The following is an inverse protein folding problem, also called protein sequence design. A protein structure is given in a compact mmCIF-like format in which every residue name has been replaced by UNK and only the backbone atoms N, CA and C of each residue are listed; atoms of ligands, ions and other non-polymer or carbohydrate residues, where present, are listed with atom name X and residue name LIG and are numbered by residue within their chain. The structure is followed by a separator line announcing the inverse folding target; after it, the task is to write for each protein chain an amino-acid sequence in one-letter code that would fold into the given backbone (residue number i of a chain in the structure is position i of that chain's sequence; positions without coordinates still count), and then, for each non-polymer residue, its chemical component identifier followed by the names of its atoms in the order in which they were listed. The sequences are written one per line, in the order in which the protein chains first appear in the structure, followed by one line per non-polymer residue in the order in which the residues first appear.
data_IF_912714220382
#
_entry.id   IF_912714220382
#
_cell.length_a   1.000
_cell.length_b   1.000
_cell.length_c   1.000
_cell.angle_alpha   90.00
_cell.angle_beta   90.00
_cell.angle_gamma   90.00
#
_symmetry.space_group_name_H-M   'P 1'
#
loop_
_entity.id
_entity.type
_entity.pdbx_description
1 polymer ?
#
# COMPACT_ATOMS: atom_id res chain seq x y z
N UNK A 1 -25.53 5.17 -36.14
CA UNK A 1 -24.82 5.10 -34.53
C UNK A 1 -24.16 3.63 -35.11
N UNK A 2 -22.74 4.23 -35.06
CA UNK A 2 -21.32 3.78 -35.22
C UNK A 2 -21.28 2.02 -34.25
N UNK A 3 -21.75 1.19 -34.32
CA UNK A 3 -21.14 -0.09 -32.97
C UNK A 3 -19.92 0.04 -33.28
N UNK A 4 -19.59 0.75 -31.96
CA UNK A 4 -17.78 0.46 -31.56
C UNK A 4 -17.72 -0.96 -30.98
N UNK A 5 -16.51 -1.62 -32.07
CA UNK A 5 -16.15 -3.07 -31.30
C UNK A 5 -15.90 -2.94 -30.19
N UNK A 6 -15.68 -3.07 -28.39
CA UNK A 6 -15.11 -3.39 -27.92
C UNK A 6 -13.65 -3.55 -27.87
N UNK A 7 -12.93 -4.63 -28.72
CA UNK A 7 -11.57 -4.38 -29.01
C UNK A 7 -10.92 -3.81 -29.42
N UNK A 8 -11.54 -2.77 -30.30
CA UNK A 8 -10.82 -1.63 -31.74
C UNK A 8 -10.59 -0.44 -30.25
N UNK A 9 -11.81 -0.56 -29.12
CA UNK A 9 -11.76 0.61 -28.15
C UNK A 9 -10.41 0.25 -27.80
N UNK A 10 -10.16 -0.91 -27.34
CA UNK A 10 -9.22 -1.10 -26.12
C UNK A 10 -7.99 -1.28 -26.99
N UNK A 11 -7.81 -1.58 -28.11
CA UNK A 11 -6.08 -1.32 -28.98
C UNK A 11 -6.10 0.04 -28.87
N UNK A 12 -7.03 0.94 -29.45
CA UNK A 12 -6.93 2.53 -29.22
C UNK A 12 -6.38 3.09 -28.24
N UNK A 13 -6.47 2.55 -27.08
CA UNK A 13 -6.34 2.29 -25.61
C UNK A 13 -4.84 2.68 -25.47
N UNK A 14 -4.51 1.25 -25.79
CA UNK A 14 -2.89 0.71 -25.69
C UNK A 14 -2.46 1.68 -26.44
N UNK A 15 -2.56 1.91 -28.08
CA UNK A 15 -1.99 2.91 -28.31
C UNK A 15 -1.24 4.66 -28.15
N UNK A 16 -2.56 5.08 -27.10
CA UNK A 16 -2.22 6.36 -26.83
C UNK A 16 -1.52 5.78 -25.20
N UNK A 17 -1.77 5.01 -24.98
CA UNK A 17 -1.18 4.32 -23.37
C UNK A 17 0.50 4.65 -23.98
N UNK A 18 1.12 3.79 -24.84
CA UNK A 18 2.37 3.85 -25.41
C UNK A 18 2.88 5.30 -25.53
N UNK A 19 2.25 6.19 -26.00
CA UNK A 19 2.74 7.86 -26.14
C UNK A 19 2.64 8.34 -24.87
N UNK A 20 1.40 8.29 -24.18
CA UNK A 20 1.99 8.81 -22.95
C UNK A 20 3.05 7.97 -22.39
N UNK A 21 2.96 7.01 -22.24
CA UNK A 21 4.23 6.30 -21.17
C UNK A 21 5.78 7.03 -21.89
N UNK A 22 6.02 7.24 -22.79
CA UNK A 22 7.32 8.29 -23.26
C UNK A 22 7.66 9.13 -22.67
N UNK A 23 6.52 10.08 -23.03
CA UNK A 23 6.56 11.23 -22.17
C UNK A 23 5.77 10.92 -20.71
N UNK A 24 5.61 10.18 -19.86
CA UNK A 24 6.15 10.12 -18.53
C UNK A 24 7.11 9.90 -18.15
N UNK A 25 7.47 9.30 -19.07
CA UNK A 25 9.32 8.17 -18.95
C UNK A 25 10.51 9.62 -18.58
N UNK A 26 10.43 10.53 -19.37
CA UNK A 26 11.11 11.89 -19.93
C UNK A 26 10.71 12.65 -18.90
N UNK A 27 9.06 13.17 -18.30
CA UNK A 27 8.81 13.64 -17.23
C UNK A 27 9.07 13.48 -16.18
N UNK A 28 9.30 12.28 -15.55
CA UNK A 28 10.22 11.66 -14.07
C UNK A 28 11.55 11.64 -14.43
N UNK A 29 12.17 11.38 -15.13
CA UNK A 29 13.50 11.37 -15.43
C UNK A 29 13.76 12.82 -15.31
N UNK A 30 13.34 13.99 -15.63
CA UNK A 30 13.60 15.63 -15.66
C UNK A 30 12.98 16.16 -14.31
N UNK A 31 12.18 15.36 -13.35
CA UNK A 31 11.52 15.76 -11.99
C UNK A 31 12.76 15.31 -10.86
N UNK A 32 13.04 13.90 -11.11
CA UNK A 32 14.13 13.22 -10.75
C UNK A 32 15.69 14.15 -10.93
N UNK A 33 16.17 14.39 -12.22
CA UNK A 33 16.95 15.49 -12.17
C UNK A 33 17.43 16.43 -11.30
N UNK A 34 15.74 17.45 -11.33
CA UNK A 34 16.02 18.71 -10.58
C UNK A 34 16.18 18.18 -9.11
N UNK A 35 15.63 17.00 -8.59
CA UNK A 35 15.39 16.65 -7.46
C UNK A 35 17.37 16.33 -6.78
N UNK A 36 18.02 15.79 -7.68
CA UNK A 36 19.13 15.40 -7.36
C UNK A 36 20.11 16.64 -7.39
N UNK A 37 19.55 17.37 -8.26
CA UNK A 37 20.68 18.63 -8.08
C UNK A 37 20.11 19.54 -6.30
N UNK A 38 19.25 19.41 -6.03
CA UNK A 38 18.32 20.58 -5.23
C UNK A 38 18.41 19.48 -3.74
N UNK A 39 18.50 18.40 -3.81
CA UNK A 39 18.47 17.60 -2.73
C UNK A 39 19.31 18.13 -1.39
N UNK A 40 20.82 18.24 -1.90
CA UNK A 40 22.17 18.76 -1.21
C UNK A 40 21.54 20.24 -0.80
N UNK A 41 21.03 20.50 -0.91
CA UNK A 41 20.84 22.01 -0.80
C UNK A 41 19.68 22.13 0.14
N UNK A 42 18.91 21.31 0.34
CA UNK A 42 17.51 20.70 0.77
C UNK A 42 18.14 20.19 2.34
N UNK A 43 18.82 19.50 2.42
CA UNK A 43 19.58 19.07 3.41
C UNK A 43 20.44 19.69 4.28
N UNK A 44 20.84 21.00 3.71
CA UNK A 44 22.01 21.15 4.62
C UNK A 44 21.35 22.80 5.18
N UNK A 45 19.67 23.33 4.73
CA UNK A 45 18.91 24.18 4.75
C UNK A 45 18.20 23.20 5.89
N UNK A 46 17.90 22.46 5.94
CA UNK A 46 17.13 21.65 7.18
C UNK A 46 18.08 21.62 8.31
N UNK A 47 19.20 20.94 7.68
CA UNK A 47 20.46 20.86 8.78
C UNK A 47 20.56 22.06 9.57
N UNK A 48 20.49 23.11 8.75
CA UNK A 48 20.75 24.44 9.41
C UNK A 48 19.75 25.02 10.29
N UNK A 49 18.62 24.77 10.43
CA UNK A 49 17.66 25.18 10.67
C UNK A 49 17.28 24.08 12.12
N UNK A 50 17.73 23.05 12.05
CA UNK A 50 17.66 22.37 13.24
C UNK A 50 18.75 22.65 14.60
N UNK A 51 19.58 22.73 13.29
CA UNK A 51 20.87 23.20 14.65
C UNK A 51 20.57 24.71 15.33
N UNK A 52 20.20 25.51 14.33
CA UNK A 52 20.26 26.78 14.83
C UNK A 52 18.99 27.00 16.07
N UNK A 53 17.89 26.37 15.72
CA UNK A 53 16.51 25.71 16.72
C UNK A 53 17.07 25.39 18.30
N UNK A 54 17.63 24.01 18.07
CA UNK A 54 17.94 23.69 19.48
C UNK A 54 18.90 24.24 19.62
N UNK A 55 20.34 24.34 19.53
CA UNK A 55 21.51 24.60 20.27
C UNK A 55 22.60 24.82 19.75
N UNK A 56 22.55 26.43 19.80
CA UNK A 56 23.54 27.06 18.82
C UNK A 56 24.96 26.81 19.27
N UNK A 57 25.27 26.52 20.57
CA UNK A 57 26.29 26.31 21.27
C UNK A 57 26.71 24.68 21.49
N UNK A 58 26.07 23.99 20.84
CA UNK A 58 26.36 22.76 20.58
C UNK A 58 27.52 21.96 19.78
N UNK A 59 27.01 23.10 18.71
CA UNK A 59 27.87 22.82 16.94
C UNK A 59 29.10 23.65 17.17
N UNK A 60 28.59 24.99 17.99
CA UNK A 60 30.54 25.69 18.23
C UNK A 60 31.10 24.84 19.00
N UNK A 61 30.42 23.80 19.73
CA UNK A 61 31.33 23.32 21.25
C UNK A 61 31.95 21.82 20.46
N UNK A 62 31.98 21.74 19.23
CA UNK A 62 32.39 20.22 18.33
C UNK A 62 33.57 21.03 17.69
N UNK A 63 34.62 20.29 18.07
CA UNK A 63 35.89 20.14 17.26
C UNK A 63 35.54 20.81 15.71
N UNK A 64 36.41 21.62 15.16
CA UNK A 64 36.22 21.68 13.53
C UNK A 64 36.61 20.99 13.15
N UNK A 65 37.87 19.81 13.32
CA UNK A 65 37.87 18.50 12.22
C UNK A 65 36.46 17.61 12.61
N UNK A 66 35.80 17.29 13.89
CA UNK A 66 34.57 16.81 14.03
C UNK A 66 33.33 17.23 12.80
N UNK A 67 33.37 18.64 13.30
CA UNK A 67 32.43 19.49 11.91
C UNK A 67 32.68 19.31 10.97
N UNK A 68 33.86 19.29 10.12
CA UNK A 68 34.27 18.67 8.45
C UNK A 68 33.48 17.23 8.71
N UNK A 69 34.18 16.45 9.51
CA UNK A 69 34.24 15.05 9.35
C UNK A 69 32.61 14.25 9.14
N UNK A 70 31.95 15.30 9.68
CA UNK A 70 30.00 15.44 9.74
C UNK A 70 29.49 15.64 8.43
N UNK A 71 29.87 16.66 8.34
CA UNK A 71 29.77 17.60 6.54
C UNK A 71 30.43 16.93 5.30
N UNK A 72 31.58 16.08 5.41
CA UNK A 72 32.07 15.23 4.65
C UNK A 72 30.63 13.95 4.50
N UNK A 73 30.37 13.51 5.58
CA UNK A 73 29.93 12.31 5.93
C UNK A 73 28.26 12.44 5.04
N UNK A 74 27.60 13.59 5.36
CA UNK A 74 26.33 14.37 4.93
C UNK A 74 26.41 14.08 3.77
N UNK A 75 27.41 14.92 2.90
CA UNK A 75 28.03 14.87 1.27
C UNK A 75 27.56 13.61 0.69
N UNK A 76 28.33 12.75 1.61
CA UNK A 76 28.95 11.24 0.74
C UNK A 76 27.40 10.48 0.97
N UNK A 77 26.13 10.36 1.95
CA UNK A 77 24.97 9.70 1.92
C UNK A 77 24.26 10.55 1.33
N UNK A 78 24.37 11.91 1.10
CA UNK A 78 23.42 12.43 0.17
C UNK A 78 24.08 12.12 -1.58
N UNK A 79 25.24 12.10 -1.92
CA UNK A 79 25.97 11.96 -2.96
C UNK A 79 25.13 10.38 -3.10
N UNK A 80 25.68 9.34 -2.46
CA UNK A 80 25.22 8.15 -2.46
C UNK A 80 23.63 7.99 -2.64
N UNK A 81 22.60 8.85 -2.36
CA UNK A 81 21.31 8.84 -2.25
C UNK A 81 21.08 9.22 -3.77
N UNK A 82 21.73 10.63 -4.52
CA UNK A 82 21.66 10.76 -5.72
C UNK A 82 22.22 10.20 -6.48
N UNK A 83 22.84 9.21 -6.62
CA UNK A 83 23.45 8.15 -7.42
C UNK A 83 21.67 7.03 -7.68
N UNK A 84 21.42 6.84 -7.05
CA UNK A 84 20.05 5.90 -6.86
C UNK A 84 19.04 6.58 -7.29
N UNK A 85 18.72 7.98 -7.03
CA UNK A 85 17.70 8.46 -7.82
C UNK A 85 17.43 8.93 -8.71
N UNK A 86 17.67 7.13 -9.60
CA UNK A 86 17.57 7.51 -10.77
C UNK A 86 16.01 6.09 -11.46
N UNK A 87 15.58 6.48 -12.62
CA UNK A 87 14.22 5.83 -12.78
C UNK A 87 14.72 4.70 -12.82
N UNK A 88 15.51 4.21 -13.32
CA UNK A 88 15.76 2.45 -13.35
C UNK A 88 16.14 2.05 -12.13
N UNK A 89 17.17 3.18 -11.36
CA UNK A 89 17.37 2.70 -10.21
C UNK A 89 15.98 2.16 -8.71
N UNK A 90 15.26 3.18 -9.09
CA UNK A 90 13.87 3.17 -8.24
C UNK A 90 13.41 1.98 -8.72
N UNK A 91 12.92 1.77 -10.27
CA UNK A 91 12.32 0.11 -10.78
C UNK A 91 13.25 -1.11 -10.20
N UNK A 92 14.57 -0.89 -9.71
CA UNK A 92 15.26 -2.03 -9.33
C UNK A 92 14.50 -1.63 -7.89
N UNK A 93 14.64 -0.98 -6.98
CA UNK A 93 14.17 -0.80 -5.54
C UNK A 93 12.17 -1.46 -5.95
N UNK A 94 11.44 -1.06 -6.73
CA UNK A 94 10.61 -1.67 -6.93
C UNK A 94 10.47 -3.05 -6.63
N UNK A 95 11.14 -3.50 -8.11
CA UNK A 95 11.27 -5.21 -8.17
C UNK A 95 11.76 -5.73 -6.18
N UNK A 96 12.72 -4.95 -5.42
CA UNK A 96 13.02 -5.28 -4.86
C UNK A 96 12.03 -5.36 -3.12
N UNK A 97 10.83 -4.59 -3.34
CA UNK A 97 9.98 -4.43 -2.62
C UNK A 97 8.83 -4.86 -2.74
N UNK A 98 8.45 -5.50 -3.78
CA UNK A 98 7.51 -6.44 -4.35
C UNK A 98 8.19 -8.07 -4.14
N UNK A 99 9.19 -8.54 -4.02
CA UNK A 99 9.34 -9.28 -3.38
C UNK A 99 9.63 -9.59 -2.07
N UNK A 100 9.84 -8.70 -1.20
CA UNK A 100 10.06 -8.11 0.32
C UNK A 100 8.56 -8.48 0.41
N UNK A 101 7.31 -7.85 0.06
CA UNK A 101 6.26 -7.99 0.32
C UNK A 101 5.57 -9.34 0.13
N UNK A 102 5.82 -9.98 -1.28
CA UNK A 102 5.55 -11.34 -1.42
C UNK A 102 6.02 -12.63 -0.51
N UNK A 103 7.53 -12.44 0.11
CA UNK A 103 8.10 -13.04 1.38
C UNK A 103 7.26 -12.63 1.97
N UNK A 104 7.01 -11.36 2.55
CA UNK A 104 6.44 -11.34 4.16
C UNK A 104 5.15 -12.32 3.67
N UNK A 105 4.38 -11.79 3.21
CA UNK A 105 2.59 -12.63 2.67
C UNK A 105 3.07 -13.78 2.72
N UNK A 106 3.97 -14.92 2.13
CA UNK A 106 4.04 -16.22 2.24
C UNK A 106 4.32 -16.19 3.80
N UNK A 107 5.23 -15.85 4.80
CA UNK A 107 5.76 -15.70 5.85
C UNK A 107 3.93 -15.69 6.45
N UNK A 108 3.65 -14.64 6.34
CA UNK A 108 2.47 -14.39 7.41
C UNK A 108 1.11 -15.95 7.28
N UNK A 109 1.14 -15.87 5.50
CA UNK A 109 0.28 -17.08 5.35
C UNK A 109 0.79 -18.62 5.86
N UNK A 110 2.16 -18.47 5.69
CA UNK A 110 2.38 -19.68 6.72
C UNK A 110 1.87 -20.24 8.06
N UNK A 111 2.85 -18.60 8.94
CA UNK A 111 2.54 -18.61 10.05
C UNK A 111 0.67 -19.18 10.04
N UNK A 112 -0.12 -18.07 9.87
CA UNK A 112 -1.40 -18.24 9.90
C UNK A 112 -1.81 -19.90 9.73
N UNK A 113 -1.62 -20.99 8.66
CA UNK A 113 -1.66 -22.17 8.63
C UNK A 113 -1.17 -23.00 9.95
N UNK A 114 0.00 -22.54 10.58
CA UNK A 114 0.47 -23.12 11.52
C UNK A 114 -0.36 -22.75 12.92
N UNK A 115 -0.66 -21.55 13.08
CA UNK A 115 -1.13 -20.92 13.49
C UNK A 115 -3.12 -21.90 13.87
N UNK A 116 -3.68 -21.98 12.75
CA UNK A 116 -4.61 -23.12 12.09
C UNK A 116 -4.92 -24.49 13.00
N UNK A 117 -3.49 -24.73 12.28
CA UNK A 117 -3.14 -26.50 12.83
C UNK A 117 -2.70 -26.46 14.12
N UNK A 118 -2.27 -25.70 14.74
CA UNK A 118 -2.23 -26.00 16.36
C UNK A 118 -2.91 -25.26 17.08
N UNK A 119 -4.50 -24.85 16.76
CA UNK A 119 -5.80 -24.57 17.22
C UNK A 119 -6.51 -26.07 16.63
N UNK A 120 -6.11 -26.82 16.11
CA UNK A 120 -6.68 -27.81 15.58
C UNK A 120 -6.42 -29.19 16.37
N UNK A 121 -5.44 -28.93 16.68
CA UNK A 121 -4.91 -30.01 17.47
C UNK A 121 -5.06 -29.60 19.33
N UNK A 122 -5.35 -28.62 19.21
CA UNK A 122 -5.69 -28.19 20.99
C UNK A 122 -7.32 -28.06 21.09
N UNK A 123 -8.17 -28.78 19.77
CA UNK A 123 -9.67 -28.68 20.03
C UNK A 123 -9.77 -30.23 20.48
N UNK A 124 -9.81 -30.35 21.45
CA UNK A 124 -10.52 -31.87 21.59
C UNK A 124 -12.61 -31.64 21.06
N UNK A 125 -12.75 -32.68 20.14
CA UNK A 125 -13.90 -32.53 19.04
C UNK A 125 -15.37 -31.89 20.38
N UNK A 126 -15.37 -30.74 20.68
CA UNK A 126 -16.77 -30.64 21.39
C UNK A 126 -17.88 -31.82 20.51
N UNK A 127 -18.28 -32.26 21.30
CA UNK A 127 -19.38 -33.27 21.15
C UNK A 127 -20.88 -32.13 20.46
N UNK A 128 -21.17 -31.96 19.07
CA UNK A 128 -21.63 -31.15 18.30
C UNK A 128 -21.09 -30.06 17.39
N UNK A 129 -20.02 -30.51 16.89
CA UNK A 129 -19.12 -29.21 15.85
C UNK A 129 -19.29 -29.65 14.61
N UNK A 130 -19.78 -28.95 13.85
CA UNK A 130 -19.99 -29.70 12.36
C UNK A 130 -18.61 -29.45 11.63
N UNK A 131 -18.04 -30.39 11.28
CA UNK A 131 -16.32 -31.02 10.79
C UNK A 131 -16.94 -30.19 9.32
N UNK A 132 -16.05 -29.51 9.02
CA UNK A 132 -16.53 -29.08 7.61
C UNK A 132 -15.17 -29.49 7.24
N UNK A 133 -15.42 -30.78 6.04
CA UNK A 133 -13.76 -30.86 5.29
C UNK A 133 -14.27 -30.38 3.83
N UNK A 134 -12.86 -30.56 3.66
CA UNK A 134 -12.46 -29.70 2.12
C UNK A 134 -13.18 -30.66 0.83
N UNK A 135 -13.37 -32.03 1.04
CA UNK A 135 -13.41 -33.02 0.04
C UNK A 135 -15.03 -32.26 -0.42
N UNK A 136 -15.73 -32.78 -1.34
CA UNK A 136 -16.82 -32.30 -2.50
C UNK A 136 -17.74 -33.53 -1.43
N UNK A 137 -18.81 -32.48 -1.28
CA UNK A 137 -20.29 -33.59 -1.00
C UNK A 137 -20.51 -34.44 -0.92
N UNK A 138 -20.19 -34.82 -2.11
CA UNK A 138 -20.38 -36.33 -2.79
C UNK A 138 -19.57 -37.61 -2.34
N UNK A 139 -18.94 -37.63 -1.36
CA UNK A 139 -17.62 -38.27 -0.67
C UNK A 139 -18.38 -38.83 0.40
N UNK A 140 -19.45 -38.29 1.20
CA UNK A 140 -19.64 -38.72 2.24
C UNK A 140 -21.31 -38.79 2.70
N UNK A 141 -21.86 -40.05 1.88
CA UNK A 141 -23.33 -40.40 1.89
C UNK A 141 -24.52 -39.98 3.10
N UNK A 142 -23.40 -40.20 4.12
CA UNK A 142 -24.35 -40.82 5.60
C UNK A 142 -24.56 -39.04 6.07
N UNK A 143 -24.21 -38.02 5.83
CA UNK A 143 -24.45 -37.10 6.37
C UNK A 143 -25.36 -35.85 5.88
N UNK A 144 -26.34 -36.56 4.46
CA UNK A 144 -27.21 -36.32 3.74
C UNK A 144 -28.38 -36.87 4.03
N UNK A 145 -27.85 -38.21 5.07
CA UNK A 145 -29.39 -39.23 5.45
C UNK A 145 -29.90 -38.31 6.62
N UNK A 146 -29.51 -37.63 7.07
CA UNK A 146 -30.44 -36.74 8.70
C UNK A 146 -31.10 -35.56 8.02
N UNK A 147 -31.11 -34.97 6.82
CA UNK A 147 -31.83 -33.85 6.46
C UNK A 147 -33.29 -34.26 5.76
N UNK A 148 -33.02 -35.85 4.96
CA UNK A 148 -34.41 -36.28 4.51
C UNK A 148 -34.84 -37.35 5.47
N UNK A 149 -34.87 -37.37 7.05
CA UNK A 149 -35.34 -38.48 7.84
C UNK A 149 -36.38 -37.08 8.19
N UNK A 150 -38.07 -37.57 7.35
CA UNK A 150 -39.46 -36.77 7.70
C UNK A 150 -40.03 -37.57 8.76
N UNK A 151 -39.23 -37.96 9.90
CA UNK A 151 -39.74 -38.56 11.26
C UNK A 151 -40.84 -37.76 11.56
N UNK A 152 -41.93 -38.40 11.65
CA UNK A 152 -43.36 -38.22 11.98
C UNK A 152 -43.80 -38.83 13.40
N UNK A 153 -43.76 -37.25 14.59
CA UNK A 153 -44.05 -37.55 15.78
C UNK A 153 -45.36 -36.95 15.81
N UNK A 154 -46.64 -38.17 16.30
CA UNK A 154 -47.89 -36.85 16.20
C UNK A 154 -48.01 -36.26 17.75
N UNK A 155 -47.76 -35.48 18.44
CA UNK A 155 -47.84 -34.48 19.62
C UNK A 155 -47.56 -32.72 19.67
N UNK A 156 -47.79 -32.22 18.83
CA UNK A 156 -47.82 -30.96 18.80
C UNK A 156 -48.08 -29.83 17.58
N UNK A 157 -49.62 -30.37 17.63
CA UNK A 157 -50.70 -29.82 17.07
C UNK A 157 -50.63 -28.22 17.81
N UNK A 158 -50.42 -27.17 17.41
CA UNK A 158 -50.86 -26.14 17.87
C UNK A 158 -50.31 -24.98 16.38
N UNK A 159 -50.49 -24.60 16.00
CA UNK A 159 -50.61 -23.24 15.27
C UNK A 159 -50.72 -23.47 13.61
N UNK A 160 -51.85 -23.72 13.16
CA UNK A 160 -52.39 -23.40 11.49
C UNK A 160 -52.37 -22.68 11.37
N UNK A 161 -51.62 -21.68 10.31
CA UNK A 161 -51.16 -20.65 9.53
C UNK A 161 -51.95 -20.70 8.39
N UNK A 162 -53.21 -20.89 7.63
CA UNK A 162 -53.62 -20.97 6.89
C UNK A 162 -53.23 -20.04 5.22
N UNK A 163 -53.27 -20.62 4.23
CA UNK A 163 -53.16 -20.04 2.98
C UNK A 163 -54.64 -19.00 2.96
N UNK A 164 -54.44 -17.97 2.61
CA UNK A 164 -55.42 -17.17 2.19
C UNK A 164 -54.62 -16.33 0.71
N UNK A 165 -55.47 -16.97 -0.32
CA UNK A 165 -55.52 -15.80 -1.96
C UNK A 165 -55.53 -14.33 -1.49
N UNK A 166 -54.63 -13.63 -2.02
CA UNK A 166 -55.04 -12.37 -2.53
C UNK A 166 -54.12 -12.17 -4.01
N UNK A 167 -54.90 -11.63 -5.10
CA UNK A 167 -54.49 -11.25 -6.78
C UNK A 167 -54.29 -10.07 -6.46
N UNK A 168 -53.14 -9.52 -6.52
CA UNK A 168 -53.29 -7.99 -6.93
C UNK A 168 -52.35 -7.84 -8.39
N UNK A 169 -52.90 -7.61 -9.85
CA UNK A 169 -51.58 -7.51 -10.74
C UNK A 169 -51.19 -6.01 -11.01
N UNK A 170 -49.83 -6.02 -10.75
CA UNK A 170 -49.47 -4.87 -11.46
C UNK A 170 -48.01 -5.12 -12.15
N UNK A 171 -47.95 -5.29 -13.31
CA UNK A 171 -46.65 -4.78 -14.71
C UNK A 171 -45.84 -4.00 -14.08
N UNK A 172 -44.56 -4.23 -14.17
CA UNK A 172 -43.25 -2.91 -14.71
C UNK A 172 -43.41 -2.59 -15.70
N UNK A 173 -43.86 -1.95 -16.69
CA UNK A 173 -44.11 -1.40 -18.21
C UNK A 173 -42.22 -0.93 -18.58
N UNK A 174 -41.96 -1.11 -19.56
CA UNK A 174 -40.51 -0.85 -19.89
C UNK A 174 -41.01 0.45 -21.07
N UNK A 175 -40.26 1.72 -21.04
CA UNK A 175 -39.54 2.62 -21.85
C UNK A 175 -40.05 4.37 -21.96
N UNK A 176 -38.69 4.42 -22.20
CA UNK A 176 -38.47 5.67 -22.89
C UNK A 176 -38.58 6.92 -22.29
N UNK A 177 -37.48 7.60 -21.66
CA UNK A 177 -36.92 8.53 -22.52
C UNK A 177 -37.19 10.14 -22.45
N UNK A 178 -36.41 11.17 -21.75
CA UNK A 178 -35.94 12.11 -22.25
C UNK A 178 -35.28 13.21 -21.32
N UNK A 179 -33.79 13.35 -21.25
CA UNK A 179 -32.57 14.06 -20.75
C UNK A 179 -33.12 15.48 -19.61
N UNK A 180 -32.34 15.95 -19.22
CA UNK A 180 -31.46 17.15 -18.87
C UNK A 180 -32.39 18.07 -17.95
N UNK A 181 -31.11 18.12 -16.95
CA UNK A 181 -30.57 19.51 -16.28
C UNK A 181 -29.49 19.28 -15.02
N UNK A 182 -28.27 19.85 -15.16
CA UNK A 182 -27.48 19.89 -14.22
C UNK A 182 -27.54 20.86 -13.05
N UNK A 183 -27.46 20.91 -11.70
CA UNK A 183 -26.76 21.46 -10.84
C UNK A 183 -25.81 21.06 -9.37
N UNK A 184 -25.29 21.79 -9.39
CA UNK A 184 -24.01 21.06 -8.23
C UNK A 184 -24.27 21.76 -6.68
N UNK A 185 -24.58 21.09 -5.98
CA UNK A 185 -24.43 21.40 -4.59
C UNK A 185 -23.39 20.66 -4.01
N UNK A 186 -22.68 21.14 -2.94
CA UNK A 186 -21.56 20.87 -1.94
C UNK A 186 -22.39 20.08 -0.45
N UNK A 187 -21.71 19.18 0.02
CA UNK A 187 -21.93 18.52 1.21
C UNK A 187 -21.15 18.74 2.41
N UNK A 188 -20.87 19.87 2.90
CA UNK A 188 -20.67 19.86 4.34
C UNK A 188 -21.74 19.19 5.17
N UNK A 189 -20.98 18.30 6.15
CA UNK A 189 -21.75 17.84 6.93
C UNK A 189 -21.44 17.91 8.31
N UNK A 190 -21.57 18.71 9.52
CA UNK A 190 -20.66 18.73 10.99
C UNK A 190 -20.75 18.09 12.06
N UNK A 191 -20.58 17.36 12.78
CA UNK A 191 -20.36 17.02 14.09
C UNK A 191 -21.39 16.78 14.52
N UNK A 192 -21.58 15.34 15.29
CA UNK A 192 -22.43 15.75 16.19
C UNK A 192 -21.30 14.78 17.56
N UNK A 193 -22.02 14.64 18.74
CA UNK A 193 -20.96 14.80 19.70
C UNK A 193 -20.74 13.59 20.60
N UNK A 194 -18.91 13.49 20.94
CA UNK A 194 -18.71 12.54 22.05
C UNK A 194 -18.95 12.78 23.45
N UNK A 195 -19.30 11.54 24.18
CA UNK A 195 -19.66 11.23 25.29
C UNK A 195 -18.62 10.10 25.89
N UNK A 196 -17.88 10.25 26.89
CA UNK A 196 -16.57 9.09 27.08
C UNK A 196 -16.52 7.78 27.52
N UNK A 197 -16.01 6.92 26.80
CA UNK A 197 -15.65 5.33 27.63
C UNK A 197 -14.62 5.15 28.30
N UNK A 198 -14.85 5.77 29.29
CA UNK A 198 -13.95 4.56 30.80
C UNK A 198 -13.48 3.34 30.76
N UNK A 199 -12.94 2.79 30.54
CA UNK A 199 -12.07 1.35 30.55
C UNK A 199 -10.71 1.15 30.20
N UNK A 200 -9.70 1.87 30.16
CA UNK A 200 -8.46 1.43 29.23
C UNK A 200 -7.81 0.49 30.34
N UNK A 201 -7.88 -0.42 30.29
CA UNK A 201 -6.30 -1.55 30.24
C UNK A 201 -6.25 -2.75 29.49
N UNK A 202 -7.56 -3.14 28.72
CA UNK A 202 -7.84 -4.54 27.61
C UNK A 202 -6.63 -3.34 26.51
N UNK A 203 -6.88 -2.27 26.22
CA UNK A 203 -6.44 -1.90 25.05
C UNK A 203 -4.38 -1.97 25.18
N UNK A 204 -4.01 -1.03 26.63
CA UNK A 204 -2.85 -0.81 26.74
C UNK A 204 -2.00 -2.48 27.20
N UNK A 205 -2.96 -3.64 26.99
CA UNK A 205 -2.03 -4.63 27.08
C UNK A 205 -2.12 -5.65 25.61
N UNK A 206 -3.03 -4.84 25.16
CA UNK A 206 -2.53 -5.27 23.59
C UNK A 206 -1.90 -4.48 22.74
N UNK A 207 -1.34 -3.38 23.08
CA UNK A 207 -0.47 -2.45 22.89
C UNK A 207 0.77 -2.94 23.57
N UNK A 208 0.82 -3.71 24.71
CA UNK A 208 2.31 -4.37 25.09
C UNK A 208 2.34 -5.25 24.61
N UNK A 209 1.34 -6.30 24.35
CA UNK A 209 1.25 -7.57 23.68
C UNK A 209 2.79 -7.21 21.94
N UNK A 210 1.55 -5.95 21.54
CA UNK A 210 2.26 -5.78 20.15
C UNK A 210 3.93 -5.35 20.06
N UNK A 211 3.88 -4.39 21.15
CA UNK A 211 5.61 -3.84 21.68
C UNK A 211 6.41 -5.06 21.89
N UNK A 212 5.98 -6.28 22.58
CA UNK A 212 6.69 -7.34 22.72
C UNK A 212 7.16 -8.17 21.62
N UNK A 213 5.77 -8.47 20.94
CA UNK A 213 6.57 -8.84 19.66
C UNK A 213 7.09 -8.19 18.49
N UNK A 214 7.11 -6.70 18.83
CA UNK A 214 7.51 -6.17 17.42
C UNK A 214 9.12 -6.27 18.30
N UNK A 215 9.71 -6.14 19.92
CA UNK A 215 10.52 -6.40 20.31
C UNK A 215 11.59 -7.80 19.88
N UNK A 216 10.49 -8.71 20.27
CA UNK A 216 11.38 -9.94 19.51
C UNK A 216 11.79 -10.19 18.03
N UNK A 217 10.79 -9.61 17.17
CA UNK A 217 11.52 -9.89 15.85
C UNK A 217 12.48 -8.79 15.41
N UNK A 218 12.83 -7.62 16.36
CA UNK A 218 13.60 -6.69 15.70
C UNK A 218 14.93 -7.58 16.46
N UNK A 219 15.02 -8.27 17.65
CA UNK A 219 16.52 -9.58 18.30
C UNK A 219 16.77 -10.27 16.97
N UNK A 220 16.01 -10.45 16.13
CA UNK A 220 16.54 -11.12 15.37
C UNK A 220 16.74 -10.60 13.85
N UNK A 221 16.84 -9.42 13.83
CA UNK A 221 17.26 -8.28 13.12
C UNK A 221 18.58 -8.09 13.27
N UNK A 222 18.59 -7.67 14.35
CA UNK A 222 20.43 -7.50 14.74
C UNK A 222 21.04 -8.65 14.23
N UNK A 223 20.67 -9.42 13.01
CA UNK A 223 21.39 -10.04 12.42
C UNK A 223 21.69 -9.38 10.96
N UNK A 224 20.84 -8.40 10.67
CA UNK A 224 20.86 -7.51 9.87
C UNK A 224 22.10 -5.82 9.54
N UNK A 225 22.54 -5.51 10.98
CA UNK A 225 23.50 -4.61 11.11
C UNK A 225 24.62 -5.01 11.01
N UNK A 226 24.95 -6.56 10.28
CA UNK A 226 26.45 -6.34 9.97
C UNK A 226 27.00 -6.00 8.13
N UNK A 227 25.51 -5.91 7.67
CA UNK A 227 25.27 -5.14 6.21
C UNK A 227 26.27 -4.01 5.97
N UNK A 228 26.75 -3.59 6.99
CA UNK A 228 27.29 -2.19 6.59
C UNK A 228 28.90 -2.01 6.82
N UNK A 229 29.49 -3.27 7.18
CA UNK A 229 30.65 -3.21 7.80
C UNK A 229 31.46 -3.95 7.27
N UNK A 230 31.16 -4.67 5.63
CA UNK A 230 31.69 -5.00 5.11
C UNK A 230 32.06 -4.45 3.51
N UNK A 231 33.06 -3.00 3.43
CA UNK A 231 33.37 -3.05 2.09
C UNK A 231 34.90 -2.89 2.17
N UNK A 232 35.49 -4.13 1.80
CA UNK A 232 36.71 -4.55 1.03
C UNK A 232 36.50 -4.27 -0.42
N UNK A 233 37.41 -3.73 -0.92
CA UNK A 233 37.72 -2.82 -2.15
C UNK A 233 38.29 -4.17 -3.12
N UNK A 234 37.30 -5.31 -3.59
CA UNK A 234 37.73 -6.56 -4.44
C UNK A 234 36.82 -7.54 -4.74
N UNK A 235 36.03 -7.80 -5.03
CA UNK A 235 35.00 -8.25 -6.03
C UNK A 235 33.80 -8.07 -6.51
N UNK A 236 33.75 -7.97 -7.59
CA UNK A 236 33.30 -7.44 -8.88
C UNK A 236 32.80 -8.15 -9.38
N UNK A 237 33.09 -9.82 -9.61
CA UNK A 237 32.56 -10.67 -10.80
C UNK A 237 31.62 -11.94 -10.60
N UNK A 238 30.76 -11.60 -9.24
CA UNK A 238 29.72 -12.76 -9.61
C UNK A 238 28.58 -12.43 -9.18
N UNK A 239 27.68 -11.37 -10.07
CA UNK A 239 26.39 -10.93 -9.38
C UNK A 239 25.39 -10.86 -11.07
N UNK A 240 25.86 -11.86 -12.02
CA UNK A 240 26.03 -11.81 -13.54
C UNK A 240 24.91 -12.98 -13.70
N UNK A 241 23.85 -13.32 -12.80
CA UNK A 241 23.31 -14.92 -12.83
C UNK A 241 21.40 -14.35 -12.91
N UNK A 242 21.22 -14.10 -13.48
CA UNK A 242 19.64 -14.26 -13.63
C UNK A 242 18.83 -12.38 -14.58
N UNK A 243 19.70 -12.28 -15.66
CA UNK A 243 19.06 -11.26 -16.65
C UNK A 243 17.67 -12.07 -17.02
N UNK A 244 16.58 -12.14 -16.64
CA UNK A 244 15.13 -12.37 -17.27
C UNK A 244 15.76 -10.88 -18.07
N UNK A 245 15.75 -11.78 -19.75
CA UNK A 245 15.17 -11.00 -20.62
C UNK A 245 14.18 -9.96 -20.99
N UNK A 246 13.69 -9.87 -19.71
CA UNK A 246 12.06 -9.04 -19.57
C UNK A 246 13.00 -7.43 -19.63
N UNK A 247 13.47 -6.85 -20.53
CA UNK A 247 14.23 -5.73 -20.82
C UNK A 247 13.12 -4.98 -20.34
N UNK A 248 13.21 -3.69 -19.71
CA UNK A 248 12.70 -2.32 -19.43
C UNK A 248 12.09 -2.30 -20.29
N UNK A 249 10.34 -2.46 -20.55
CA UNK A 249 9.44 -2.10 -21.36
C UNK A 249 8.22 -1.39 -20.49
N UNK A 250 8.54 -0.27 -20.94
CA UNK A 250 7.27 0.75 -20.29
C UNK A 250 5.86 -0.14 -20.45
N UNK A 251 5.44 -0.51 -19.31
CA UNK A 251 3.96 -1.18 -19.59
C UNK A 251 2.99 -0.41 -20.03
N UNK A 252 2.54 -1.44 -21.40
CA UNK A 252 1.60 -1.13 -22.51
C UNK A 252 -0.12 -0.71 -22.31
N UNK A 253 -0.22 -1.20 -20.86
CA UNK A 253 -1.60 -0.94 -20.71
C UNK A 253 -2.12 0.04 -19.59
N UNK A 254 -2.79 1.05 -19.81
CA UNK A 254 -3.30 1.85 -19.21
C UNK A 254 -3.22 1.95 -17.75
N UNK A 255 -3.71 0.69 -17.22
CA UNK A 255 -3.55 0.07 -15.81
C UNK A 255 -2.54 -0.24 -15.49
N UNK A 256 -1.68 -0.78 -16.14
CA UNK A 256 -0.20 -1.47 -15.26
C UNK A 256 0.98 0.07 -15.29
N UNK A 257 0.61 0.83 -16.38
CA UNK A 257 1.24 2.27 -16.38
C UNK A 257 1.06 2.88 -15.44
N UNK A 258 -0.39 2.91 -14.60
CA UNK A 258 -0.95 3.77 -12.93
C UNK A 258 -0.47 3.21 -11.96
N UNK A 259 -0.37 1.91 -12.00
CA UNK A 259 0.17 0.73 -10.60
C UNK A 259 1.70 1.38 -11.17
N UNK A 260 2.75 1.79 -12.15
CA UNK A 260 4.26 1.47 -12.61
C UNK A 260 4.33 3.03 -12.02
N UNK A 261 3.71 4.11 -12.39
CA UNK A 261 4.25 5.54 -11.77
C UNK A 261 3.52 4.98 -10.14
N UNK A 262 2.79 5.01 -9.48
CA UNK A 262 2.50 4.52 -8.09
C UNK A 262 3.99 4.18 -7.18
N UNK A 263 4.04 2.99 -7.89
CA UNK A 263 5.60 2.18 -7.23
C UNK A 263 6.35 3.03 -7.66
N UNK A 264 6.57 3.67 -8.41
CA UNK A 264 7.90 5.23 -8.29
C UNK A 264 7.64 5.68 -6.90
N UNK A 265 6.36 6.40 -7.55
CA UNK A 265 6.35 7.44 -6.51
C UNK A 265 6.48 6.55 -4.66
N UNK A 266 6.37 5.70 -4.61
CA UNK A 266 6.75 4.81 -3.21
C UNK A 266 8.00 4.47 -3.05
N UNK A 267 8.58 4.12 -4.55
CA UNK A 267 10.11 3.68 -4.12
C UNK A 267 11.38 4.92 -3.54
N UNK A 268 10.44 6.43 -4.62
CA UNK A 268 11.11 7.30 -4.09
C UNK A 268 10.76 8.07 -2.60
N UNK A 269 9.80 7.65 -1.71
CA UNK A 269 9.39 8.32 -0.53
C UNK A 269 10.30 7.28 0.25
N UNK A 270 10.51 6.04 0.52
CA UNK A 270 11.02 4.94 0.60
C UNK A 270 12.49 5.19 0.45
N UNK A 271 13.41 5.50 -0.42
CA UNK A 271 15.14 6.17 -0.76
C UNK A 271 14.95 7.15 -0.02
N UNK A 272 13.75 8.54 0.29
CA UNK A 272 14.17 9.51 1.30
C UNK A 272 13.47 9.51 2.35
N UNK A 273 12.97 8.66 2.85
CA UNK A 273 12.76 7.82 4.17
C UNK A 273 14.18 7.22 4.98
N UNK A 274 14.91 6.35 3.99
CA UNK A 274 15.92 6.08 4.32
C UNK A 274 17.10 7.02 4.60
N UNK A 275 16.97 7.84 3.30
CA UNK A 275 18.23 9.00 3.72
C UNK A 275 17.98 10.10 4.77
N UNK A 276 16.95 10.34 5.39
CA UNK A 276 16.26 10.85 6.35
C UNK A 276 16.91 9.99 7.63
N UNK A 277 16.42 8.35 7.71
CA UNK A 277 16.91 7.95 8.92
C UNK A 277 18.61 7.59 9.17
N UNK A 278 19.22 7.86 7.98
CA UNK A 278 21.02 7.44 7.90
C UNK A 278 21.41 9.14 8.28
N UNK A 279 20.73 10.17 7.82
CA UNK A 279 21.20 11.38 8.32
C UNK A 279 21.00 11.75 9.92
N UNK A 280 19.68 11.59 10.04
CA UNK A 280 19.56 11.38 11.86
C UNK A 280 20.80 10.35 12.49
N UNK A 281 20.64 9.45 12.03
CA UNK A 281 21.98 8.45 12.63
C UNK A 281 23.50 9.17 12.83
N UNK A 282 23.81 9.61 11.61
CA UNK A 282 24.83 10.63 11.85
C UNK A 282 24.79 11.65 12.83
N UNK A 283 23.59 12.69 12.71
CA UNK A 283 23.35 13.25 13.81
C UNK A 283 23.83 12.66 15.00
N UNK A 284 23.29 11.56 15.60
CA UNK A 284 23.15 10.76 16.67
C UNK A 284 24.45 10.63 17.19
N UNK A 285 25.51 10.26 15.91
CA UNK A 285 27.11 10.14 15.78
C UNK A 285 27.55 11.23 16.33
N UNK A 286 27.36 12.51 15.27
CA UNK A 286 28.02 13.52 15.89
C UNK A 286 27.53 14.80 17.68
N UNK A 287 26.63 13.68 18.27
CA UNK A 287 25.85 14.12 19.36
C UNK A 287 25.18 15.59 19.37
N UNK A 288 24.95 15.64 18.39
CA UNK A 288 23.86 16.73 17.58
C UNK A 288 22.19 16.55 18.03
N UNK A 289 21.60 15.16 18.09
CA UNK A 289 20.47 14.91 18.33
C UNK A 289 20.75 13.84 19.84
N UNK A 290 19.54 14.13 20.48
CA UNK A 290 20.11 12.85 21.63
C UNK A 290 19.18 11.25 21.65
N UNK A 291 18.22 11.55 20.69
CA UNK A 291 17.31 10.44 20.35
C UNK A 291 17.52 9.82 18.93
N UNK A 292 18.05 9.25 18.80
CA UNK A 292 17.24 8.16 17.52
C UNK A 292 15.76 7.36 17.19
N UNK A 293 15.29 8.08 16.10
CA UNK A 293 13.66 7.60 15.58
C UNK A 293 13.63 6.31 14.87
N UNK A 294 13.23 5.21 15.52
CA UNK A 294 12.99 3.87 14.46
C UNK A 294 12.63 3.88 12.86
N UNK A 295 13.12 3.60 12.19
CA UNK A 295 12.36 3.93 11.09
C UNK A 295 11.16 3.53 10.70
N UNK A 296 10.32 2.70 11.47
CA UNK A 296 8.86 2.48 11.81
C UNK A 296 7.92 3.73 11.96
N UNK A 297 8.90 4.48 13.01
CA UNK A 297 7.81 5.94 13.53
C UNK A 297 7.83 6.59 12.56
N UNK A 298 9.14 6.53 11.19
CA UNK A 298 9.30 7.94 10.55
C UNK A 298 8.11 7.06 9.10
N UNK A 299 7.76 5.52 9.05
CA UNK A 299 7.08 5.58 8.24
C UNK A 299 5.27 5.79 9.26
N UNK A 300 4.97 5.82 10.14
CA UNK A 300 4.13 6.18 10.67
C UNK A 300 3.87 7.56 10.42
N UNK A 301 4.35 8.75 10.69
CA UNK A 301 4.23 9.89 10.45
C UNK A 301 3.98 10.08 9.06
N UNK A 302 5.00 9.54 7.81
CA UNK A 302 4.73 9.69 6.60
C UNK A 302 3.54 9.13 6.21
N UNK A 303 2.60 8.01 7.20
CA UNK A 303 1.18 7.39 6.75
C UNK A 303 0.19 8.48 7.25
N UNK A 304 0.54 9.29 7.79
CA UNK A 304 -0.42 9.95 9.13
C UNK A 304 -1.04 9.39 10.12
N UNK A 305 -0.24 8.10 10.75
CA UNK A 305 -0.93 7.57 11.67
C UNK A 305 -0.01 8.04 13.03
N UNK A 306 0.83 9.20 13.13
CA UNK A 306 0.81 9.97 14.17
C UNK A 306 1.41 11.61 13.75
N UNK A 307 0.61 12.26 15.00
CA UNK A 307 0.41 13.26 14.54
C UNK A 307 1.66 14.61 14.79
N UNK A 308 1.85 15.27 14.39
CA UNK A 308 3.62 16.29 13.96
C UNK A 308 2.96 17.47 14.45
N UNK A 309 4.27 18.07 15.37
CA UNK A 309 3.80 19.86 15.49
C UNK A 309 4.57 20.22 14.08
N UNK A 310 3.77 21.88 14.14
CA UNK A 310 4.68 22.50 13.30
C UNK A 310 6.02 22.93 13.27
N UNK A 311 6.65 22.62 12.11
CA UNK A 311 8.28 23.25 12.25
C UNK A 311 8.07 23.09 10.57
N UNK A 312 9.78 23.69 10.45
CA UNK A 312 9.85 24.07 9.05
C UNK A 312 10.07 23.04 8.28
N UNK A 313 10.25 23.29 6.84
CA UNK A 313 10.30 22.22 6.14
C UNK A 313 11.59 21.30 6.27
N UNK A 314 11.32 19.94 5.72
CA UNK A 314 12.02 18.80 6.00
C UNK A 314 12.51 18.30 7.32
N UNK A 315 11.83 18.87 8.24
CA UNK A 315 12.02 18.51 9.42
C UNK A 315 10.97 17.71 10.11
N UNK A 316 10.89 17.36 11.29
CA UNK A 316 9.95 16.57 11.71
C UNK A 316 10.02 17.07 13.08
N UNK A 317 8.96 17.42 14.20
CA UNK A 317 8.56 17.44 15.45
C UNK A 317 7.68 16.91 15.92
N UNK A 318 8.44 15.77 17.19
CA UNK A 318 7.19 15.00 17.68
C UNK A 318 7.49 15.15 18.88
N UNK A 319 6.26 15.03 20.30
CA UNK A 319 6.11 15.15 21.39
C UNK A 319 6.07 13.46 22.21
N UNK A 320 6.60 12.68 22.38
CA UNK A 320 6.31 11.21 22.79
C UNK A 320 6.21 11.20 24.24
N UNK A 321 5.21 11.01 24.73
CA UNK A 321 4.73 10.81 26.16
C UNK A 321 5.85 9.59 26.50
N UNK A 322 6.68 10.32 28.00
CA UNK A 322 7.54 9.20 28.47
C UNK A 322 7.12 9.21 30.05
N UNK A 323 6.10 7.85 30.19
CA UNK A 323 5.98 7.40 31.54
C UNK A 323 6.61 7.49 32.28
N UNK A 324 7.27 8.32 32.93
CA UNK A 324 8.48 8.64 34.41
C UNK A 324 7.76 9.39 35.13
N UNK A 325 6.26 9.65 35.09
CA UNK A 325 5.66 10.38 36.37
C UNK A 325 4.38 10.50 35.93
N UNK A 326 3.11 10.02 36.60
CA UNK A 326 1.64 10.64 36.06
C UNK A 326 1.33 11.97 36.38
N UNK A 327 2.32 12.76 37.03
CA UNK A 327 1.87 13.99 37.66
C UNK A 327 2.80 15.33 37.06
N UNK A 328 3.61 14.97 35.62
CA UNK A 328 4.00 15.35 35.19
C UNK A 328 4.15 15.22 33.48
N UNK A 329 3.15 15.28 33.05
CA UNK A 329 2.90 15.61 31.06
C UNK A 329 4.56 16.28 30.58
N UNK A 330 5.45 16.09 31.01
CA UNK A 330 6.65 16.16 30.40
C UNK A 330 6.79 15.22 29.19
N UNK A 331 6.20 15.64 27.94
CA UNK A 331 6.75 14.98 26.59
C UNK A 331 8.32 14.75 26.29
N UNK A 332 8.60 14.08 25.85
CA UNK A 332 10.27 14.30 25.45
C UNK A 332 9.83 14.85 23.98
N UNK A 333 10.39 16.12 23.71
CA UNK A 333 10.38 16.60 22.11
C UNK A 333 11.40 15.70 21.61
N UNK A 334 11.38 15.45 20.36
CA UNK A 334 11.73 15.28 19.27
C UNK A 334 11.91 15.60 18.27
N UNK A 335 13.06 16.34 17.69
CA UNK A 335 12.87 17.11 16.50
C UNK A 335 14.12 16.30 15.47
N UNK A 336 13.74 15.97 13.96
CA UNK A 336 14.86 15.67 13.61
C UNK A 336 14.70 15.84 11.87
N UNK A 337 15.51 15.20 10.67
CA UNK A 337 15.43 15.94 9.53
C UNK A 337 14.06 14.45 9.08
N UNK A 338 13.06 15.05 7.76
CA UNK A 338 12.26 14.04 7.57
C UNK A 338 11.95 14.91 6.14
N UNK A 339 12.54 14.62 5.12
CA UNK A 339 12.46 14.55 4.00
C UNK A 339 11.32 14.34 3.46
N UNK A 340 10.45 15.44 2.79
CA UNK A 340 9.54 14.61 2.00
C UNK A 340 9.35 15.98 0.27
N UNK A 341 8.87 14.98 -0.78
CA UNK A 341 8.86 15.31 -1.58
C UNK A 341 7.74 17.16 -2.13
N UNK A 342 7.07 16.48 -1.18
CA UNK A 342 5.66 17.34 -1.27
C UNK A 342 6.44 18.91 -0.76
N UNK A 343 7.53 19.04 0.37
CA UNK A 343 7.98 20.11 1.24
C UNK A 343 9.10 20.28 -0.15
N UNK A 344 9.76 19.63 -0.86
CA UNK A 344 11.01 20.04 -1.78
C UNK A 344 10.35 20.84 -2.94
N UNK A 345 9.20 20.29 -3.09
CA UNK A 345 8.28 20.38 -4.61
C UNK A 345 7.30 21.95 -4.28
N UNK A 346 7.16 22.23 -2.42
CA UNK A 346 6.75 23.65 -2.11
C UNK A 346 8.03 24.58 -2.57
N UNK A 347 9.25 24.27 -2.19
CA UNK A 347 9.81 25.42 -1.90
C UNK A 347 10.88 25.48 -3.34
N UNK A 348 10.50 24.66 -3.96
CA UNK A 348 11.40 24.61 -5.38
C UNK A 348 9.89 24.87 -6.37
N UNK A 349 9.45 26.29 -7.17
CA UNK A 349 8.86 26.22 -8.20
C UNK A 349 9.31 25.36 -9.23
N UNK A 350 10.06 24.91 -9.87
CA UNK A 350 10.39 23.97 -10.85
C UNK A 350 9.95 22.31 -10.24
N UNK A 351 10.40 21.93 -9.12
CA UNK A 351 9.90 20.93 -9.11
C UNK A 351 8.29 20.76 -9.17
N UNK A 352 7.45 21.78 -8.28
CA UNK A 352 6.21 21.76 -8.51
C UNK A 352 5.85 22.03 -9.63
N UNK A 353 6.16 22.81 -10.82
CA UNK A 353 5.86 22.39 -12.31
C UNK A 353 5.63 21.02 -12.70
N UNK A 354 6.70 20.62 -12.67
CA UNK A 354 7.34 19.21 -12.97
C UNK A 354 6.04 18.58 -12.15
N UNK A 355 5.79 18.34 -11.24
CA UNK A 355 5.02 17.77 -10.41
C UNK A 355 3.37 17.92 -10.88
N UNK A 356 3.11 19.33 -11.27
CA UNK A 356 2.03 19.42 -11.27
C UNK A 356 1.55 18.63 -12.86
N UNK A 357 2.82 18.84 -14.01
CA UNK A 357 2.34 17.89 -15.30
C UNK A 357 2.54 16.50 -14.98
N UNK A 358 3.28 15.81 -14.22
CA UNK A 358 2.95 14.72 -14.15
C UNK A 358 1.61 14.18 -12.71
N UNK A 359 0.94 14.70 -12.46
CA UNK A 359 -0.54 14.88 -11.94
C UNK A 359 -1.77 15.19 -12.84
N UNK A 360 -0.69 15.95 -14.04
CA UNK A 360 -1.78 16.52 -15.66
C UNK A 360 -1.89 14.66 -16.28
N UNK A 361 -0.65 14.08 -16.26
CA UNK A 361 -1.04 13.21 -17.06
C UNK A 361 -1.53 11.99 -16.41
N UNK A 362 -1.47 11.83 -15.02
CA UNK A 362 -1.71 10.39 -13.55
C UNK A 362 -3.54 10.87 -13.95
N UNK A 363 -3.55 12.30 -13.96
CA UNK A 363 -5.22 12.35 -14.15
C UNK A 363 -6.24 11.95 -15.38
N UNK A 364 -5.19 12.04 -17.12
CA UNK A 364 -5.87 11.51 -17.97
C UNK A 364 -5.61 10.31 -17.97
N UNK A 365 -4.40 9.41 -17.20
CA UNK A 365 -3.84 7.84 -17.49
C UNK A 365 -5.18 7.52 -16.31
N UNK A 366 -5.78 8.19 -15.44
CA UNK A 366 -6.84 7.29 -15.02
C UNK A 366 -8.11 7.41 -15.38
N UNK A 367 -8.54 8.48 -15.95
CA UNK A 367 -9.85 8.44 -17.37
C UNK A 367 -9.44 7.29 -18.47
N UNK A 368 -8.40 7.09 -18.96
CA UNK A 368 -8.17 6.05 -20.09
C UNK A 368 -8.47 4.43 -18.66
N UNK A 369 -7.90 4.46 -17.45
CA UNK A 369 -8.30 3.22 -17.24
C UNK A 369 -9.16 2.90 -16.97
N UNK A 370 -10.55 4.06 -16.31
CA UNK A 370 -12.18 3.77 -16.17
C UNK A 370 -12.40 3.26 -18.24
N UNK A 371 -11.66 3.51 -18.86
CA UNK A 371 -12.13 3.62 -20.14
C UNK A 371 -11.56 2.52 -20.96
N UNK A 372 -10.48 1.51 -20.32
CA UNK A 372 -10.15 0.31 -20.02
C UNK A 372 -11.30 -0.43 -19.78
N UNK A 373 -11.47 -0.26 -18.39
CA UNK A 373 -12.46 -1.34 -17.73
C UNK A 373 -13.92 -1.04 -18.21
N UNK A 374 -14.19 -0.22 -18.67
CA UNK A 374 -15.29 0.14 -19.26
C UNK A 374 -15.68 -0.74 -20.44
N UNK A 375 -14.65 -1.28 -21.21
CA UNK A 375 -14.71 -1.55 -22.50
C UNK A 375 -14.50 -2.92 -22.30
N UNK A 376 -13.65 -3.52 -21.22
CA UNK A 376 -13.11 -4.49 -21.12
C UNK A 376 -14.05 -5.43 -20.62
N UNK A 377 -15.27 -4.54 -19.55
CA UNK A 377 -16.49 -5.71 -19.24
C UNK A 377 -17.61 -5.47 -20.28
N UNK A 378 -17.45 -4.77 -21.08
CA UNK A 378 -18.46 -5.15 -22.57
C UNK A 378 -17.76 -5.90 -23.75
N UNK A 379 -16.51 -6.48 -23.99
CA UNK A 379 -15.64 -7.27 -24.05
C UNK A 379 -16.19 -8.23 -23.53
N UNK A 380 -15.52 -8.64 -22.38
CA UNK A 380 -16.23 -9.77 -21.87
C UNK A 380 -17.28 -10.25 -21.61
N UNK A 381 -18.03 -9.29 -21.59
CA UNK A 381 -19.92 -9.79 -21.69
C UNK A 381 -20.35 -10.49 -22.79
N UNK A 382 -19.72 -9.71 -24.38
CA UNK A 382 -19.78 -10.24 -25.39
C UNK A 382 -19.16 -11.74 -25.15
N UNK A 383 -18.26 -11.83 -25.21
CA UNK A 383 -17.53 -13.07 -25.03
C UNK A 383 -18.31 -14.02 -24.65
N UNK A 384 -18.88 -14.02 -23.12
CA UNK A 384 -19.50 -14.84 -22.28
C UNK A 384 -20.70 -15.06 -23.11
N UNK A 385 -21.67 -14.08 -23.54
CA UNK A 385 -22.92 -14.41 -24.36
C UNK A 385 -22.47 -15.44 -25.70
N UNK A 386 -21.30 -14.70 -26.58
CA UNK A 386 -21.21 -15.58 -27.86
C UNK A 386 -20.79 -17.09 -27.02
N UNK A 387 -20.27 -17.47 -26.07
CA UNK A 387 -19.66 -18.63 -25.48
C UNK A 387 -20.82 -19.56 -24.79
N UNK A 388 -22.26 -18.62 -24.60
CA UNK A 388 -23.35 -19.19 -24.14
C UNK A 388 -24.20 -19.92 -25.10
N UNK A 389 -24.36 -18.84 -25.64
CA UNK A 389 -25.09 -19.05 -27.42
C UNK A 389 -24.14 -20.32 -28.02
N UNK A 390 -23.10 -20.55 -27.80
CA UNK A 390 -22.62 -21.06 -28.53
C UNK A 390 -22.56 -23.06 -28.00
N UNK A 391 -23.45 -22.78 -27.19
CA UNK A 391 -23.99 -24.18 -25.79
C UNK A 391 -25.28 -24.42 -26.49
N UNK A 392 -25.64 -25.12 -27.24
CA UNK A 392 -26.57 -25.94 -27.67
C UNK A 392 -25.84 -27.56 -27.79
N UNK A 393 -26.24 -28.35 -26.71
CA UNK A 393 -25.86 -29.59 -26.81
C UNK A 393 -25.62 -30.01 -28.08
N UNK A 394 -25.30 -30.33 -29.10
CA UNK A 394 -25.31 -31.75 -30.28
C UNK A 394 -25.41 -32.67 -29.61
N UNK A 395 -26.42 -32.95 -29.60
CA UNK A 395 -27.00 -34.50 -29.64
C UNK A 395 -28.59 -34.47 -28.92
N UNK A 396 -29.54 -34.06 -29.49
CA UNK A 396 -31.21 -34.40 -28.76
C UNK A 396 -31.29 -36.02 -28.62
N UNK A 397 -31.28 -36.31 -27.24
CA UNK A 397 -31.43 -38.09 -26.80
C UNK A 397 -32.32 -38.77 -27.98
N UNK A 398 -32.19 -39.38 -28.97
CA UNK A 398 -32.36 -40.50 -29.61
C UNK A 398 -32.86 -40.84 -28.51
N UNK A 399 -34.75 -41.15 -28.66
CA UNK A 399 -35.56 -42.37 -27.61
C UNK A 399 -35.31 -43.97 -28.45
N UNK A 400 -34.83 -44.72 -27.27
CA UNK A 400 -34.49 -45.92 -27.70
C UNK A 400 -35.98 -46.29 -28.26
N UNK A 401 -35.49 -47.56 -29.61
CA UNK A 401 -36.86 -48.17 -30.48
C UNK A 401 -37.68 -49.08 -29.01
N UNK A 402 -39.03 -49.24 -29.65
CA UNK A 402 -40.10 -50.00 -28.94
C UNK A 402 -39.79 -50.91 -29.69
N UNK A 403 -39.37 -52.49 -28.89
CA UNK A 403 -39.52 -54.10 -29.01
C UNK A 403 -40.65 -53.94 -28.21
#
# INVERSE_FOLDING_TARGET
MQRFEPDQQIASLKKQSQRLSLTLYHDLALYLQLLRRELLNVVRQALFLLITDRDQNRLSGLSDKTRAAFQDQVEQLVCHCCSLLTVEQLMDLVRQMERERQRKSDQNRRELLLAFRSEQDSMQEAEGSIHLSLDPPLEHPDRLGSMLTFDHDPQNAGLSAGLASHEDVVEPDLGKDDQAQLDSQELELASEDSEPIGGQKGDLDVLRSLFVMAGETMATENVLTSEFSDLQPGDNTLLHSGLDEEQVFLPVSPLELARWLESLDRALARRLRNLSHALNVEMLRAGIVNSLLPISLLDAVLNGQLESEPVASNLLRLRVPVSTNPMVLEGMEIICVLLRPSEMEFDDPRLRRCRAQLKRHRHTLLKMVRQQRHWQRRAMAQEVKQQWWQSPSANPPTSPPKV
#
